data_IF_194894023301
#
_entry.id   IF_194894023301
#
_cell.length_a   1.000
_cell.length_b   1.000
_cell.length_c   1.000
_cell.angle_alpha   90.00
_cell.angle_beta   90.00
_cell.angle_gamma   90.00
#
_symmetry.space_group_name_H-M   'P 1'
#
loop_
_entity.id
_entity.type
_entity.pdbx_description
1 polymer ?
#
# COMPACT_ATOMS: atom_id res chain seq x y z
N UNK A 1 -6.47 -31.83 15.77
CA UNK A 1 -7.05 -30.89 14.42
C UNK A 1 -6.09 -30.45 13.40
N UNK A 2 -6.67 -30.48 12.08
CA UNK A 2 -5.45 -30.63 11.25
C UNK A 2 -5.22 -29.14 10.98
N UNK A 3 -3.65 -28.89 10.31
CA UNK A 3 -3.10 -27.93 10.18
C UNK A 3 -3.19 -27.34 8.79
N UNK A 4 -3.32 -26.14 8.65
CA UNK A 4 -3.12 -25.97 7.10
C UNK A 4 -2.17 -25.35 6.69
N UNK A 5 -1.27 -26.15 6.70
CA UNK A 5 -0.04 -25.79 5.73
C UNK A 5 -0.30 -25.36 4.61
N UNK A 6 0.04 -24.08 3.92
CA UNK A 6 0.19 -23.48 2.38
C UNK A 6 0.64 -22.31 2.83
N UNK A 7 1.69 -21.66 1.45
CA UNK A 7 1.82 -20.22 1.74
C UNK A 7 0.87 -19.49 1.33
N UNK A 8 0.35 -18.61 1.99
CA UNK A 8 -0.91 -17.44 1.38
C UNK A 8 -0.18 -16.79 -0.14
N UNK A 9 -0.81 -17.13 -0.91
CA UNK A 9 -0.32 -16.96 -2.67
C UNK A 9 -0.30 -15.53 -2.05
N UNK A 10 0.19 -14.68 -3.37
CA UNK A 10 0.35 -13.44 -3.10
C UNK A 10 -1.04 -12.79 -3.99
N UNK A 11 -1.63 -12.19 -2.85
CA UNK A 11 -2.82 -11.43 -2.95
C UNK A 11 -2.75 -10.23 -3.23
N UNK A 12 -2.88 -9.65 -4.62
CA UNK A 12 -2.86 -8.60 -5.08
C UNK A 12 -3.82 -8.16 -5.71
N UNK A 13 -4.91 -7.54 -4.96
CA UNK A 13 -5.78 -6.76 -5.86
C UNK A 13 -4.97 -5.66 -5.42
N UNK A 14 -4.81 -5.05 -6.97
CA UNK A 14 -4.32 -3.87 -7.64
C UNK A 14 -5.37 -3.94 -8.74
N UNK A 15 -6.04 -3.55 -8.87
CA UNK A 15 -6.92 -3.18 -9.89
C UNK A 15 -7.16 -2.26 -9.74
N UNK A 16 -6.52 -0.73 -10.16
CA UNK A 16 -6.19 0.58 -10.41
C UNK A 16 -7.95 1.30 -10.21
N UNK A 17 -8.33 -0.04 -11.35
CA UNK A 17 -10.45 0.14 -11.91
C UNK A 17 -11.32 0.67 -10.80
N UNK A 18 -11.23 -0.67 -9.72
CA UNK A 18 -11.55 -1.09 -8.76
C UNK A 18 -12.02 -0.02 -7.88
N UNK A 19 -10.83 0.59 -7.33
CA UNK A 19 -10.53 1.60 -6.75
C UNK A 19 -11.19 2.95 -6.88
N UNK A 20 -10.85 3.50 -8.27
CA UNK A 20 -11.29 4.71 -8.89
C UNK A 20 -13.24 4.36 -9.01
N UNK A 21 -13.96 3.42 -8.84
CA UNK A 21 -14.94 3.16 -9.07
C UNK A 21 -15.57 3.05 -7.32
N UNK A 22 -14.82 2.49 -6.66
CA UNK A 22 -15.06 2.75 -5.02
C UNK A 22 -15.17 3.71 -4.64
N UNK A 23 -14.58 4.79 -5.41
CA UNK A 23 -14.25 6.58 -4.64
C UNK A 23 -15.37 7.36 -5.35
N UNK A 24 -15.97 6.90 -6.10
CA UNK A 24 -16.97 7.39 -7.05
C UNK A 24 -18.38 7.39 -5.71
N UNK A 25 -18.22 5.75 -5.47
CA UNK A 25 -19.32 4.95 -4.72
C UNK A 25 -19.24 6.05 -3.08
N UNK A 26 -18.16 5.97 -2.57
CA UNK A 26 -17.99 6.59 -1.39
C UNK A 26 -18.28 8.25 -1.32
N UNK A 27 -17.70 9.20 -2.67
CA UNK A 27 -18.42 9.75 -2.87
C UNK A 27 -20.25 9.85 -3.52
N UNK A 28 -20.89 9.24 -3.58
CA UNK A 28 -22.28 8.74 -3.79
C UNK A 28 -22.49 8.80 -2.22
N UNK A 29 -22.03 7.78 -1.11
CA UNK A 29 -22.72 7.37 -0.29
C UNK A 29 -22.52 8.87 0.89
N UNK A 30 -21.44 10.03 0.72
CA UNK A 30 -21.18 11.02 1.38
C UNK A 30 -22.15 11.89 1.15
N UNK A 31 -22.82 12.26 -0.23
CA UNK A 31 -24.24 12.93 -0.52
C UNK A 31 -25.42 12.44 -0.35
N UNK A 32 -25.71 10.95 -0.03
CA UNK A 32 -26.73 10.55 0.67
C UNK A 32 -26.92 10.64 2.06
N UNK A 33 -25.26 10.43 2.78
CA UNK A 33 -25.35 10.61 4.26
C UNK A 33 -25.54 12.42 4.46
N UNK A 34 -25.05 13.47 4.00
CA UNK A 34 -25.60 14.33 4.39
C UNK A 34 -27.30 14.85 3.91
N UNK A 35 -27.37 13.99 3.08
CA UNK A 35 -29.11 14.63 3.24
C UNK A 35 -29.67 13.87 4.89
N UNK A 36 -29.22 13.27 5.35
CA UNK A 36 -29.82 12.78 7.09
C UNK A 36 -29.25 13.67 7.84
N UNK A 37 -28.68 14.72 7.78
CA UNK A 37 -27.86 15.99 8.97
C UNK A 37 -26.87 16.14 8.28
N UNK A 38 -26.30 17.63 8.95
CA UNK A 38 -24.45 18.11 9.40
C UNK A 38 -23.65 16.86 9.48
N UNK A 39 -22.75 16.63 8.65
CA UNK A 39 -21.81 16.11 8.25
C UNK A 39 -20.45 16.44 8.95
N UNK A 40 -20.02 16.70 10.24
CA UNK A 40 -18.94 17.58 10.53
C UNK A 40 -17.39 17.23 10.18
N UNK A 41 -17.33 15.52 10.32
CA UNK A 41 -15.81 14.89 10.10
C UNK A 41 -16.14 13.56 9.20
N UNK A 42 -15.39 13.15 8.31
CA UNK A 42 -15.42 11.99 7.24
C UNK A 42 -14.10 11.97 6.85
N UNK A 43 -13.73 10.37 7.25
CA UNK A 43 -12.42 9.96 6.92
C UNK A 43 -12.72 8.72 6.21
N UNK A 44 -12.38 8.50 5.24
CA UNK A 44 -12.42 7.02 4.67
C UNK A 44 -10.88 6.39 4.69
N UNK A 45 -10.82 5.06 5.42
CA UNK A 45 -9.58 4.29 5.15
C UNK A 45 -8.77 3.91 4.38
N UNK A 46 -7.51 4.04 4.37
CA UNK A 46 -6.63 3.74 2.61
C UNK A 46 -5.78 3.14 3.52
N UNK A 47 -5.07 2.45 2.88
CA UNK A 47 -3.73 1.49 2.85
C UNK A 47 -2.34 2.63 2.96
N UNK A 48 -1.78 2.86 4.05
CA UNK A 48 -0.65 3.30 4.06
C UNK A 48 0.59 2.97 2.88
N UNK A 49 0.59 1.69 2.40
CA UNK A 49 1.67 1.17 1.45
C UNK A 49 0.92 1.24 0.19
N UNK A 50 0.15 1.08 -0.57
CA UNK A 50 -0.58 1.25 -1.63
C UNK A 50 -1.29 2.62 -1.64
N UNK A 51 -1.96 3.28 -0.78
CA UNK A 51 -2.70 4.23 -0.87
C UNK A 51 -4.49 3.96 -0.87
N UNK A 52 -4.29 2.72 -1.21
CA UNK A 52 -6.08 1.92 -2.03
C UNK A 52 -7.06 2.19 -0.51
N UNK A 53 -8.36 2.08 -0.92
CA UNK A 53 -9.20 2.14 0.35
C UNK A 53 -9.00 0.88 0.23
N UNK A 54 -9.42 0.70 2.36
CA UNK A 54 -9.52 -0.23 2.91
C UNK A 54 -11.34 -1.06 2.88
N UNK A 55 -11.63 -0.47 2.30
CA UNK A 55 -13.59 -0.55 2.21
C UNK A 55 -14.40 -0.46 3.41
N UNK A 56 -13.78 0.45 3.93
CA UNK A 56 -14.27 1.51 5.23
C UNK A 56 -14.25 2.81 5.28
N UNK A 57 -15.12 3.49 6.20
CA UNK A 57 -15.34 5.01 6.12
C UNK A 57 -15.43 5.56 7.84
N UNK A 58 -15.37 6.26 8.64
CA UNK A 58 -15.42 6.93 9.67
C UNK A 58 -16.22 8.15 9.26
N UNK A 59 -17.63 8.17 9.86
CA UNK A 59 -18.42 9.67 9.66
C UNK A 59 -18.73 9.71 11.19
N UNK A 60 -18.66 11.18 11.50
CA UNK A 60 -19.11 11.77 12.49
C UNK A 60 -20.36 12.93 12.11
N UNK A 61 -21.13 13.05 12.63
CA UNK A 61 -22.58 13.93 12.57
C UNK A 61 -22.47 14.99 14.15
N UNK A 62 -22.95 15.99 13.88
CA UNK A 62 -23.55 17.24 14.80
C UNK A 62 -24.24 16.52 16.14
N UNK A 63 -25.25 15.38 15.14
CA UNK A 63 -26.06 14.92 16.16
C UNK A 63 -26.02 13.46 16.77
N UNK A 64 -25.91 12.96 17.73
CA UNK A 64 -26.13 11.63 18.39
C UNK A 64 -26.95 10.83 17.45
N UNK A 65 -28.29 11.09 17.74
CA UNK A 65 -29.81 11.24 17.14
C UNK A 65 -29.71 10.39 15.81
N UNK A 66 -29.26 11.43 15.04
CA UNK A 66 -29.37 11.07 13.36
C UNK A 66 -28.07 9.88 13.20
N UNK A 67 -26.89 10.00 13.79
CA UNK A 67 -26.04 8.77 13.80
C UNK A 67 -26.79 7.34 13.95
N UNK A 68 -27.61 7.84 14.90
CA UNK A 68 -28.20 6.19 15.15
C UNK A 68 -29.39 6.02 14.28
N UNK A 69 -30.04 6.73 13.46
CA UNK A 69 -31.27 6.37 12.70
C UNK A 69 -30.38 6.35 11.51
N UNK A 70 -29.38 6.90 10.89
CA UNK A 70 -28.75 6.49 10.01
C UNK A 70 -28.18 5.24 9.90
N UNK A 71 -27.16 4.36 11.28
CA UNK A 71 -26.88 3.14 11.44
C UNK A 71 -27.83 2.22 10.95
N UNK A 72 -29.22 2.51 11.58
CA UNK A 72 -30.07 1.56 11.70
C UNK A 72 -30.59 1.46 9.97
N UNK A 73 -31.01 3.10 9.30
CA UNK A 73 -31.35 3.09 8.19
C UNK A 73 -30.10 2.29 6.85
N UNK A 74 -29.10 2.80 7.16
CA UNK A 74 -28.12 2.23 6.15
C UNK A 74 -27.70 0.94 6.42
N UNK A 75 -27.93 0.54 7.43
CA UNK A 75 -27.62 -0.90 6.93
C UNK A 75 -28.06 -1.76 6.46
N UNK A 76 -26.98 -2.48 5.81
CA UNK A 76 -27.61 -3.61 4.43
C UNK A 76 -28.23 -3.24 3.49
N UNK A 77 -27.95 -1.84 3.04
CA UNK A 77 -27.97 -1.25 1.79
C UNK A 77 -27.32 -1.53 1.08
N UNK A 78 -27.93 -1.76 -0.50
CA UNK A 78 -27.37 -2.51 -1.52
C UNK A 78 -26.26 -0.76 -1.71
N UNK A 79 -25.12 -1.06 -2.69
CA UNK A 79 -24.43 -0.33 -2.75
C UNK A 79 -23.68 -0.64 -4.28
N UNK A 80 -23.90 -0.48 -4.77
CA UNK A 80 -23.39 -1.04 -6.18
C UNK A 80 -23.78 -2.44 -6.00
N UNK A 81 -22.55 -2.98 -6.08
CA UNK A 81 -22.62 -4.70 -5.99
C UNK A 81 -22.39 -5.20 -4.55
N UNK A 82 -22.15 -4.34 -3.47
CA UNK A 82 -21.74 -4.47 -2.24
C UNK A 82 -23.04 -4.22 -1.23
N UNK A 83 -22.94 -4.82 0.07
CA UNK A 83 -24.06 -4.76 1.39
C UNK A 83 -23.07 -3.31 2.24
N UNK A 84 -23.79 -2.49 2.24
CA UNK A 84 -23.42 -1.35 3.57
C UNK A 84 -23.46 -1.82 4.83
N UNK A 85 -22.80 -2.23 5.51
CA UNK A 85 -22.46 -2.71 6.89
C UNK A 85 -22.14 -0.81 7.80
N UNK A 86 -23.57 -0.83 8.78
CA UNK A 86 -23.18 0.46 9.04
C UNK A 86 -23.53 0.21 10.98
N UNK A 87 -22.61 0.75 11.44
CA UNK A 87 -22.93 0.81 12.81
C UNK A 87 -22.82 1.59 13.61
N UNK A 88 -23.39 2.04 14.84
CA UNK A 88 -23.50 3.21 15.63
C UNK A 88 -21.71 2.84 16.30
N UNK A 89 -20.65 3.61 16.73
CA UNK A 89 -19.96 3.62 17.26
C UNK A 89 -20.10 4.49 18.47
N UNK A 90 -20.11 3.98 20.08
CA UNK A 90 -19.76 4.99 21.20
C UNK A 90 -18.67 5.52 21.15
N UNK A 91 -18.69 6.86 21.79
CA UNK A 91 -17.84 8.08 21.80
C UNK A 91 -16.24 7.11 22.78
N UNK A 92 -16.72 6.17 23.48
CA UNK A 92 -15.72 5.35 24.35
C UNK A 92 -14.53 4.53 23.38
N UNK A 93 -15.58 3.93 22.47
CA UNK A 93 -14.55 3.03 21.14
C UNK A 93 -13.92 4.01 20.65
N UNK A 94 -13.95 5.16 20.44
CA UNK A 94 -13.59 6.27 19.17
C UNK A 94 -12.08 6.32 19.87
N UNK A 95 -10.75 6.09 18.84
CA UNK A 95 -9.73 6.45 19.46
C UNK A 95 -9.56 8.14 18.87
N UNK A 96 -8.46 8.67 20.20
CA UNK A 96 -8.18 10.23 19.82
C UNK A 96 -7.49 10.96 18.39
N UNK A 97 -7.01 9.78 18.22
CA UNK A 97 -6.76 9.84 16.77
C UNK A 97 -7.57 10.01 15.21
N UNK A 98 -8.85 9.22 15.77
CA UNK A 98 -8.64 9.16 14.54
C UNK A 98 -9.88 9.63 13.43
N UNK A 99 -9.66 10.82 13.59
CA UNK A 99 -9.56 11.98 12.92
C UNK A 99 -8.92 12.85 12.81
N UNK A 100 -7.46 12.57 13.34
CA UNK A 100 -6.20 13.51 12.69
C UNK A 100 -6.08 13.79 11.63
N UNK A 101 -5.48 14.48 11.02
CA UNK A 101 -5.56 15.25 10.04
C UNK A 101 -6.72 15.05 9.02
N UNK A 102 -8.00 14.96 9.42
CA UNK A 102 -9.27 14.63 8.37
C UNK A 102 -9.07 15.83 7.18
N UNK A 103 -9.03 16.96 7.43
CA UNK A 103 -9.11 18.00 6.35
C UNK A 103 -8.36 18.27 5.18
N UNK A 104 -7.10 17.27 5.82
CA UNK A 104 -5.86 17.36 4.77
C UNK A 104 -5.81 16.49 3.71
N UNK A 105 -6.37 16.70 2.20
CA UNK A 105 -6.14 16.10 0.81
C UNK A 105 -5.01 15.07 0.88
N UNK A 106 -5.66 13.98 0.81
CA UNK A 106 -5.26 12.05 0.69
C UNK A 106 -4.12 12.89 -0.64
N UNK A 107 -2.72 12.03 -0.28
CA UNK A 107 -1.61 12.07 -1.41
C UNK A 107 -1.72 10.54 -1.32
N UNK A 108 -0.75 9.93 -2.94
CA UNK A 108 -0.96 8.85 -3.02
C UNK A 108 0.72 8.74 -2.31
N UNK A 109 0.73 7.60 -1.54
CA UNK A 109 2.77 6.98 -1.26
C UNK A 109 2.95 7.22 -2.25
N UNK A 110 4.35 7.51 -2.02
CA UNK A 110 5.31 7.58 -3.19
C UNK A 110 6.53 6.99 -2.62
N UNK A 111 7.34 6.00 -3.74
CA UNK A 111 8.84 5.79 -2.99
C UNK A 111 9.82 5.74 -3.83
N UNK A 112 10.59 6.73 -3.71
CA UNK A 112 11.15 7.21 -4.37
C UNK A 112 12.70 6.27 -4.57
N UNK A 113 12.89 5.58 -3.80
CA UNK A 113 13.92 4.82 -3.28
C UNK A 113 14.37 3.57 -4.02
N UNK A 114 12.33 3.11 -3.90
CA UNK A 114 11.98 1.70 -5.36
C UNK A 114 12.23 2.30 -6.39
N UNK A 115 11.50 3.41 -7.31
CA UNK A 115 11.80 4.06 -8.31
C UNK A 115 13.24 4.37 -8.82
N UNK A 116 13.87 4.79 -7.83
CA UNK A 116 15.66 5.04 -8.20
C UNK A 116 16.13 3.45 -8.18
N UNK A 117 15.91 2.41 -7.74
CA UNK A 117 16.53 1.07 -7.69
C UNK A 117 16.15 0.31 -8.86
N UNK A 118 14.66 0.46 -9.24
CA UNK A 118 14.00 0.03 -10.50
C UNK A 118 13.96 0.61 -11.75
N UNK A 119 14.88 1.72 -11.88
CA UNK A 119 14.98 2.85 -12.89
C UNK A 119 15.63 2.33 -13.83
N UNK A 120 15.50 2.06 -15.26
CA UNK A 120 16.18 1.20 -16.22
C UNK A 120 17.38 2.20 -16.42
N UNK A 121 18.23 1.61 -16.57
CA UNK A 121 19.50 2.30 -16.77
C UNK A 121 20.03 1.74 -18.44
N UNK A 122 21.11 3.38 -18.36
CA UNK A 122 21.45 3.43 -19.83
C UNK A 122 22.76 2.41 -20.04
N UNK A 123 23.11 2.12 -21.01
CA UNK A 123 24.49 1.39 -21.18
C UNK A 123 25.54 2.05 -20.74
N UNK A 124 25.71 3.20 -20.58
CA UNK A 124 26.48 4.23 -19.89
C UNK A 124 26.99 3.98 -18.68
N UNK A 125 25.31 4.22 -18.10
CA UNK A 125 25.71 3.75 -16.72
C UNK A 125 25.71 2.23 -16.16
N UNK A 126 25.14 1.51 -17.06
CA UNK A 126 25.99 -0.10 -16.64
C UNK A 126 26.82 -0.19 -17.00
N UNK A 127 27.75 0.37 -17.72
CA UNK A 127 29.72 -0.08 -17.95
C UNK A 127 30.01 0.42 -16.69
N UNK A 128 29.35 1.83 -15.76
CA UNK A 128 30.18 2.87 -14.90
C UNK A 128 29.58 1.61 -13.88
N UNK A 129 28.81 1.00 -13.60
CA UNK A 129 28.55 0.02 -12.22
C UNK A 129 29.30 -0.99 -12.52
N UNK A 130 29.51 -1.53 -13.24
CA UNK A 130 30.77 -2.99 -13.50
C UNK A 130 31.99 -2.32 -13.15
N UNK A 131 32.46 -1.40 -13.79
CA UNK A 131 33.97 -1.04 -13.27
C UNK A 131 33.73 -0.88 -11.54
N UNK A 132 32.50 -0.35 -10.89
CA UNK A 132 32.17 0.09 -9.64
C UNK A 132 32.59 -1.28 -8.76
N UNK A 133 31.84 -2.06 -9.28
CA UNK A 133 32.01 -3.22 -8.73
C UNK A 133 33.12 -4.38 -8.98
N UNK A 134 33.91 -3.94 -10.32
CA UNK A 134 35.17 -4.61 -10.95
C UNK A 134 36.24 -3.82 -9.34
N UNK A 135 36.11 -2.49 -9.20
CA UNK A 135 36.81 -1.94 -8.21
C UNK A 135 36.56 -2.97 -6.64
N UNK A 136 34.94 -3.00 -6.38
CA UNK A 136 34.91 -3.51 -4.99
C UNK A 136 35.40 -4.89 -4.74
N UNK A 137 35.22 -5.42 -5.73
CA UNK A 137 35.78 -6.96 -5.84
C UNK A 137 36.90 -7.20 -5.75
N UNK A 138 37.90 -6.40 -6.38
CA UNK A 138 39.91 -6.01 -5.93
C UNK A 138 39.90 -5.56 -4.48
N UNK A 139 39.38 -4.98 -4.10
CA UNK A 139 39.12 -4.40 -2.74
C UNK A 139 39.26 -5.53 -1.31
N UNK A 140 37.99 -6.00 -2.40
CA UNK A 140 37.26 -7.28 -1.19
C UNK A 140 38.44 -8.56 -1.10
N UNK A 141 38.91 -8.36 -2.23
CA UNK A 141 40.38 -9.83 -2.18
C UNK A 141 41.06 -9.47 -1.54
N UNK A 142 41.82 -8.08 -1.86
CA UNK A 142 43.03 -7.83 -0.87
C UNK A 142 42.56 -7.84 0.67
N UNK A 143 41.51 -7.22 1.00
CA UNK A 143 40.99 -7.26 2.37
C UNK A 143 40.40 -8.83 3.20
N UNK A 144 40.33 -9.79 2.24
CA UNK A 144 40.58 -11.29 2.78
C UNK A 144 42.25 -11.73 2.65
N UNK A 145 43.14 -11.04 2.05
CA UNK A 145 44.04 -11.55 2.04
C UNK A 145 45.65 -11.19 2.56
N UNK A 146 44.62 -9.89 3.40
CA UNK A 146 45.43 -8.93 4.66
C UNK A 146 44.83 -9.53 5.76
N UNK A 147 43.53 -10.33 5.50
CA UNK A 147 43.30 -11.68 6.77
C UNK A 147 43.30 -12.78 6.92
N UNK A 148 44.36 -13.04 6.07
CA UNK A 148 44.53 -14.60 5.59
C UNK A 148 43.77 -15.65 5.45
N UNK A 149 42.39 -15.42 5.10
CA UNK A 149 41.17 -15.92 4.67
C UNK A 149 41.43 -16.17 2.99
N UNK A 150 42.08 -17.31 2.66
CA UNK A 150 42.18 -18.04 1.32
C UNK A 150 40.30 -18.05 0.90
N UNK A 151 39.68 -17.38 0.36
CA UNK A 151 38.78 -17.75 -0.60
C UNK A 151 38.07 -17.43 -1.72
N UNK A 152 37.94 -18.17 -2.42
CA UNK A 152 37.88 -18.01 -3.53
C UNK A 152 36.83 -18.07 -4.22
N UNK A 153 35.85 -16.75 -4.67
CA UNK A 153 34.64 -16.62 -5.05
C UNK A 153 34.45 -15.85 -6.29
N UNK A 154 33.30 -16.43 -7.14
CA UNK A 154 32.75 -15.85 -8.54
C UNK A 154 32.46 -14.60 -8.77
N UNK A 155 33.20 -13.80 -10.01
CA UNK A 155 32.91 -12.66 -10.06
C UNK A 155 31.67 -12.07 -10.14
N UNK A 156 31.61 -10.56 -8.97
CA UNK A 156 30.13 -9.97 -8.81
C UNK A 156 29.56 -9.27 -9.89
N UNK A 157 29.82 -9.71 -11.02
CA UNK A 157 29.31 -9.56 -12.32
C UNK A 157 29.22 -10.33 -12.97
N UNK A 158 27.25 -10.65 -13.18
CA UNK A 158 26.78 -11.60 -14.49
C UNK A 158 27.49 -11.56 -15.40
N UNK A 159 28.52 -12.57 -15.88
CA UNK A 159 29.05 -12.76 -17.42
C UNK A 159 28.10 -13.38 -18.29
N UNK A 160 27.04 -12.74 -19.07
CA UNK A 160 26.26 -13.48 -20.06
C UNK A 160 26.84 -14.70 -20.39
N UNK A 161 26.03 -15.56 -20.23
CA UNK A 161 26.33 -17.05 -20.46
C UNK A 161 25.55 -16.86 -21.65
N UNK A 162 26.30 -17.13 -22.68
CA UNK A 162 26.07 -17.75 -24.00
C UNK A 162 25.49 -18.90 -23.94
N UNK A 163 24.32 -19.02 -24.38
CA UNK A 163 23.47 -20.11 -24.73
C UNK A 163 23.83 -19.83 -25.81
N UNK A 164 24.64 -20.82 -26.45
CA UNK A 164 25.29 -21.80 -27.25
C UNK A 164 23.95 -22.87 -28.07
N UNK A 165 23.28 -21.51 -29.41
CA UNK A 165 22.02 -22.78 -29.50
C UNK A 165 23.12 -23.96 -30.20
N UNK A 166 22.78 -25.20 -30.13
CA UNK A 166 23.07 -26.30 -30.44
C UNK A 166 21.86 -26.97 -31.73
#
# INVERSE_FOLDING_TARGET
>A
MATFSGPAGPILSLNPQEDVEFQKEVAQVRKRITQFGTVTRFRLSRSKRTGNSKGYAFVEFESKDVAKIVAETMNNYLFGERLLECHFMPPEKVHKELFKDWNIPFKQPSYPSVKRYNRNRTLTQKLRMEERFKKKERLLRKKLAKKGIDYDFPSLILQKTESISK
#
